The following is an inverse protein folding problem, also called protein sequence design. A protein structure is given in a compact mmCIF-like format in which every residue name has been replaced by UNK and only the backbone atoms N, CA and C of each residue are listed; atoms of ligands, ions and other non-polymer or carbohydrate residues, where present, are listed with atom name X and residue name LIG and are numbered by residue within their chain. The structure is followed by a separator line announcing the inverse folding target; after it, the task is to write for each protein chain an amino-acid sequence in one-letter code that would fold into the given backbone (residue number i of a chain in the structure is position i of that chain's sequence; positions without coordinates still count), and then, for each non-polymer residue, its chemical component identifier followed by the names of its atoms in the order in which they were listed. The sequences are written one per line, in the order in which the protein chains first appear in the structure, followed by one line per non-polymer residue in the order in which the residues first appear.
data_IF_824889189327
#
_entry.id   IF_824889189327
#
_cell.length_a   1.000
_cell.length_b   1.000
_cell.length_c   1.000
_cell.angle_alpha   90.00
_cell.angle_beta   90.00
_cell.angle_gamma   90.00
#
_symmetry.space_group_name_H-M   'P 1'
#
loop_
_entity.id
_entity.type
_entity.pdbx_description
1 polymer ?
#
# COMPACT_ATOMS: atom_id res chain seq x y z
N UNK A 1 27.98 -53.68 9.23
CA UNK A 1 26.96 -52.47 9.95
C UNK A 1 27.79 -51.64 9.68
N UNK A 2 27.19 -50.70 9.12
CA UNK A 2 26.09 -50.29 8.71
C UNK A 2 26.19 -49.20 7.41
N UNK A 3 25.38 -49.56 6.33
CA UNK A 3 25.01 -48.79 5.09
C UNK A 3 24.47 -47.36 5.94
N UNK A 4 24.86 -46.35 5.01
CA UNK A 4 24.16 -45.21 5.04
C UNK A 4 23.66 -44.51 3.65
N UNK A 5 22.16 -44.73 3.84
CA UNK A 5 21.14 -44.60 2.25
C UNK A 5 20.31 -42.82 2.68
N UNK A 6 20.39 -42.33 1.55
CA UNK A 6 19.35 -41.28 1.39
C UNK A 6 19.50 -39.73 1.86
N UNK A 7 19.66 -38.95 0.66
CA UNK A 7 18.74 -37.76 0.39
C UNK A 7 18.01 -36.88 1.10
N UNK A 8 18.05 -35.86 1.99
CA UNK A 8 16.96 -34.56 2.15
C UNK A 8 17.85 -33.56 1.07
N UNK A 9 17.29 -33.14 0.11
CA UNK A 9 16.92 -31.75 -0.10
C UNK A 9 16.31 -30.83 0.63
N UNK A 10 16.89 -30.05 1.00
CA UNK A 10 16.32 -28.65 1.95
C UNK A 10 16.74 -27.57 0.98
N UNK A 11 15.96 -27.44 -0.07
CA UNK A 11 15.91 -26.10 -0.34
C UNK A 11 14.92 -25.26 0.37
N UNK A 12 15.43 -23.93 0.31
CA UNK A 12 14.76 -23.00 1.07
C UNK A 12 15.49 -22.81 2.57
N UNK A 13 16.95 -22.73 2.64
CA UNK A 13 17.36 -21.82 3.27
C UNK A 13 17.08 -20.68 2.82
N UNK A 14 16.05 -19.61 3.57
CA UNK A 14 15.76 -18.10 3.12
C UNK A 14 15.18 -17.85 5.08
N UNK A 15 15.48 -17.65 6.15
CA UNK A 15 15.36 -16.85 7.32
C UNK A 15 13.86 -16.01 6.93
N UNK A 16 12.79 -15.89 6.77
CA UNK A 16 12.06 -14.80 5.96
C UNK A 16 11.73 -13.95 7.61
N UNK A 17 11.65 -12.75 7.73
CA UNK A 17 11.22 -11.76 8.41
C UNK A 17 10.07 -10.93 7.70
N UNK A 18 9.17 -10.17 8.79
CA UNK A 18 7.91 -9.72 8.46
C UNK A 18 8.32 -8.26 7.09
N UNK A 19 7.44 -8.15 6.85
CA UNK A 19 7.78 -6.47 5.78
C UNK A 19 6.86 -6.55 4.23
N UNK A 20 6.08 -5.31 4.63
CA UNK A 20 4.92 -4.73 3.37
C UNK A 20 5.62 -4.14 2.27
N UNK A 21 5.68 -4.34 0.87
CA UNK A 21 6.69 -4.80 -0.32
C UNK A 21 5.79 -3.04 -1.17
N UNK A 22 6.89 -2.44 -1.66
CA UNK A 22 6.32 -1.05 -2.21
C UNK A 22 6.97 -1.24 -3.55
N UNK A 23 6.25 -1.35 -4.61
CA UNK A 23 6.92 -1.32 -5.99
C UNK A 23 6.48 -0.50 -7.28
N UNK A 24 7.32 -0.34 -8.14
CA UNK A 24 7.39 0.67 -9.58
C UNK A 24 6.65 -0.27 -10.74
N UNK A 25 5.60 0.39 -11.46
CA UNK A 25 5.09 -0.08 -12.24
C UNK A 25 5.44 -0.36 -13.39
N UNK A 26 6.90 -0.18 -13.73
CA UNK A 26 7.65 -0.78 -15.04
C UNK A 26 9.01 -1.40 -14.80
N UNK A 27 9.25 -1.67 -13.93
CA UNK A 27 10.24 -2.96 -13.46
C UNK A 27 9.89 -3.64 -12.54
N UNK A 28 10.03 -5.09 -12.74
CA UNK A 28 10.05 -6.45 -11.28
C UNK A 28 11.46 -5.73 -10.85
N UNK A 29 11.91 -5.28 -9.77
CA UNK A 29 12.85 -5.25 -9.21
C UNK A 29 12.26 -5.11 -7.90
N UNK A 30 12.53 -6.37 -7.36
CA UNK A 30 12.69 -6.72 -5.95
C UNK A 30 13.83 -6.11 -4.60
N UNK A 31 13.16 -5.04 -4.27
CA UNK A 31 14.07 -4.70 -3.45
C UNK A 31 13.32 -5.61 -2.11
N UNK A 32 13.89 -6.92 -1.21
CA UNK A 32 13.85 -7.34 -0.50
C UNK A 32 14.78 -7.15 0.39
N UNK A 33 14.42 -6.35 1.46
CA UNK A 33 15.00 -6.08 2.46
C UNK A 33 14.25 -6.70 4.05
N UNK A 34 15.22 -7.67 4.58
CA UNK A 34 14.60 -8.07 5.83
C UNK A 34 14.70 -7.29 7.33
N UNK A 35 13.92 -7.97 8.26
CA UNK A 35 14.02 -7.64 9.31
C UNK A 35 13.22 -6.48 10.52
N UNK A 36 12.41 -7.23 11.23
CA UNK A 36 12.60 -6.10 12.92
C UNK A 36 11.29 -5.36 12.60
N UNK A 37 10.27 -5.42 13.24
CA UNK A 37 8.79 -4.59 13.56
C UNK A 37 9.15 -3.21 14.09
N UNK A 38 10.07 -3.27 14.12
CA UNK A 38 10.52 -1.27 15.15
C UNK A 38 11.12 -0.71 14.08
N UNK A 39 11.89 -1.09 12.95
CA UNK A 39 12.97 -0.35 12.18
C UNK A 39 12.33 -0.36 10.69
N UNK A 40 11.14 -0.54 10.23
CA UNK A 40 10.97 -0.30 8.71
C UNK A 40 10.31 0.44 8.63
N UNK A 41 10.38 1.72 8.09
CA UNK A 41 10.09 3.21 7.89
C UNK A 41 8.32 2.23 7.20
N UNK A 42 7.67 3.08 7.53
CA UNK A 42 6.31 2.94 7.51
C UNK A 42 5.66 3.00 5.67
N UNK A 43 4.60 2.69 5.37
CA UNK A 43 4.41 2.35 3.60
C UNK A 43 4.57 3.84 3.33
N UNK A 44 4.25 4.80 3.79
CA UNK A 44 4.36 6.49 3.27
C UNK A 44 5.87 6.90 3.20
N UNK A 45 6.63 6.39 4.19
CA UNK A 45 8.24 6.83 4.15
C UNK A 45 9.05 6.05 2.55
N UNK A 46 8.80 4.81 2.80
CA UNK A 46 9.29 3.65 1.55
C UNK A 46 8.83 4.25 0.81
N UNK A 47 7.54 5.04 0.18
CA UNK A 47 7.13 5.24 -1.33
C UNK A 47 7.70 6.64 -1.01
N UNK A 48 8.21 7.65 -0.26
CA UNK A 48 8.92 8.73 -0.55
C UNK A 48 9.92 8.52 -1.18
N UNK A 49 11.12 7.44 -0.46
CA UNK A 49 11.92 7.23 -1.25
C UNK A 49 12.55 6.76 -2.49
N UNK A 50 11.26 5.72 -3.09
CA UNK A 50 10.99 5.07 -4.42
C UNK A 50 10.80 6.25 -5.15
N UNK A 51 9.64 7.45 -4.78
CA UNK A 51 9.19 8.87 -5.12
C UNK A 51 10.25 9.56 -5.95
N UNK A 52 11.14 10.17 -4.86
CA UNK A 52 12.07 10.59 -4.88
C UNK A 52 13.12 10.25 -5.96
N UNK A 53 13.78 8.48 -5.86
CA UNK A 53 14.33 8.37 -6.65
C UNK A 53 14.13 8.29 -8.08
N UNK A 54 12.98 8.07 -8.24
CA UNK A 54 12.35 7.73 -9.92
C UNK A 54 11.37 8.42 -10.50
N UNK A 55 10.86 9.52 -9.65
CA UNK A 55 9.68 10.26 -10.41
C UNK A 55 10.09 11.80 -9.88
N UNK A 56 10.35 11.88 -8.80
CA UNK A 56 10.25 13.33 -8.19
C UNK A 56 8.86 13.43 -8.01
N UNK A 57 8.95 14.57 -7.03
CA UNK A 57 7.90 15.46 -6.44
C UNK A 57 6.59 14.24 -5.82
N UNK A 58 5.15 15.06 -5.56
CA UNK A 58 4.26 14.34 -5.27
C UNK A 58 4.13 12.91 -5.81
N UNK A 59 3.65 12.24 -5.62
CA UNK A 59 3.06 10.57 -5.69
C UNK A 59 1.96 10.07 -5.17
N UNK A 60 1.31 9.11 -5.42
CA UNK A 60 0.21 8.39 -4.59
C UNK A 60 0.92 7.11 -4.78
N UNK A 61 0.85 6.29 -3.67
CA UNK A 61 1.20 4.83 -3.72
C UNK A 61 -0.56 4.15 -3.45
N UNK A 62 -0.55 3.52 -4.46
CA UNK A 62 -1.69 2.33 -4.59
C UNK A 62 -1.58 1.29 -3.74
N UNK A 63 -2.84 1.67 -2.61
CA UNK A 63 -2.57 0.56 -0.97
C UNK A 63 -3.79 -0.35 -1.87
N UNK A 64 -3.66 -1.59 -1.07
CA UNK A 64 -4.73 -2.43 -1.64
C UNK A 64 -6.23 -2.24 -1.20
N UNK A 65 -7.31 -2.05 -1.83
CA UNK A 65 -8.22 -1.72 -1.04
C UNK A 65 -9.46 -1.19 -2.11
N UNK A 66 -10.35 -1.83 -1.78
CA UNK A 66 -12.02 -1.71 -2.86
C UNK A 66 -12.51 -0.89 -2.57
N UNK A 67 -13.64 -0.13 -2.43
CA UNK A 67 -14.46 0.43 -2.02
C UNK A 67 -16.01 -0.30 -1.71
N UNK A 68 -16.59 -0.52 -0.56
CA UNK A 68 -17.22 -1.62 -0.21
C UNK A 68 -18.63 -1.67 -1.14
N UNK A 69 -19.68 -2.44 -1.77
CA UNK A 69 -20.94 -2.04 -2.42
C UNK A 69 -21.56 -1.31 -1.51
N UNK A 70 -21.99 -1.57 0.13
CA UNK A 70 -22.40 -1.01 0.75
C UNK A 70 -22.55 0.31 1.33
N UNK A 71 -21.49 0.73 0.74
CA UNK A 71 -20.69 2.25 0.81
C UNK A 71 -20.44 3.15 -0.33
N UNK A 72 -21.55 3.41 -1.18
CA UNK A 72 -21.26 4.09 -1.96
C UNK A 72 -20.73 5.56 -2.10
N UNK A 73 -21.49 6.15 -1.22
CA UNK A 73 -21.20 7.92 -0.99
C UNK A 73 -20.15 7.82 -0.25
N UNK A 74 -19.70 9.34 0.20
CA UNK A 74 -19.11 9.67 1.63
C UNK A 74 -19.81 9.42 2.41
N UNK A 75 -21.34 9.50 2.75
CA UNK A 75 -22.04 9.82 4.11
C UNK A 75 -22.94 8.52 4.57
N UNK A 76 -22.16 7.26 3.59
CA UNK A 76 -22.93 5.73 3.20
C UNK A 76 -22.28 5.13 4.66
N UNK A 77 -20.96 5.39 5.13
CA UNK A 77 -20.06 4.64 5.55
C UNK A 77 -18.94 5.68 6.50
N UNK A 78 -18.41 5.46 7.57
CA UNK A 78 -17.32 6.10 8.21
C UNK A 78 -15.81 5.52 7.38
N UNK A 79 -15.21 6.48 7.43
CA UNK A 79 -13.77 6.13 6.48
C UNK A 79 -13.06 5.15 6.78
N UNK A 80 -12.99 4.67 8.02
CA UNK A 80 -12.25 3.09 7.97
C UNK A 80 -13.21 2.17 7.95
N UNK A 81 -14.67 2.36 7.75
CA UNK A 81 -15.41 1.40 6.89
C UNK A 81 -15.87 1.10 5.61
N UNK A 82 -15.12 2.62 4.71
CA UNK A 82 -15.69 2.02 3.26
C UNK A 82 -14.86 1.42 2.45
N UNK A 83 -13.79 1.24 2.92
CA UNK A 83 -13.02 -0.60 2.24
C UNK A 83 -12.84 -1.53 2.40
N UNK A 84 -12.72 -2.53 1.73
CA UNK A 84 -12.61 -3.91 2.24
C UNK A 84 -10.76 -4.35 1.57
N UNK A 85 -10.12 -4.70 2.14
CA UNK A 85 -8.87 -5.30 1.89
C UNK A 85 -9.28 -6.12 0.39
N UNK A 86 -8.67 -6.65 -0.06
CA UNK A 86 -8.64 -7.47 -0.93
C UNK A 86 -7.60 -8.35 -1.24
N UNK A 87 -6.82 -8.73 -0.61
CA UNK A 87 -5.83 -9.93 -0.38
C UNK A 87 -5.80 -10.88 0.69
N UNK A 88 -7.18 -10.23 1.14
CA UNK A 88 -8.22 -12.12 1.84
C UNK A 88 -7.25 -12.23 3.11
N UNK A 89 -6.28 -11.63 3.73
CA UNK A 89 -5.49 -11.68 5.49
C UNK A 89 -4.87 -10.25 5.48
N UNK A 90 -5.28 -9.14 5.49
CA UNK A 90 -5.19 -7.84 5.99
C UNK A 90 -6.56 -7.82 6.55
N UNK A 91 -5.92 -7.43 8.32
CA UNK A 91 -6.75 -7.04 8.70
C UNK A 91 -6.21 -5.65 9.94
N UNK A 92 -7.54 -4.97 9.89
CA UNK A 92 -7.01 -3.79 10.81
C UNK A 92 -7.13 -2.34 9.74
N UNK A 93 -7.16 -1.21 10.26
CA UNK A 93 -6.82 0.04 9.37
C UNK A 93 -5.42 0.88 10.27
N UNK A 94 -5.06 0.40 10.92
CA UNK A 94 -3.63 1.42 12.28
C UNK A 94 -2.94 2.04 11.73
N UNK A 95 -2.76 3.06 11.59
CA UNK A 95 -1.71 4.34 10.83
C UNK A 95 -2.42 4.84 9.78
N UNK A 96 -3.70 4.40 9.33
CA UNK A 96 -4.24 4.92 8.16
C UNK A 96 -4.79 6.33 8.51
N UNK A 97 -4.82 7.36 7.87
CA UNK A 97 -5.94 8.34 8.14
C UNK A 97 -6.29 9.19 7.09
N UNK A 98 -8.05 9.72 7.02
CA UNK A 98 -8.48 10.04 5.88
C UNK A 98 -8.27 11.82 6.54
N UNK A 99 -8.22 12.19 5.64
CA UNK A 99 -7.80 13.56 6.09
C UNK A 99 -9.22 14.57 5.32
N UNK A 100 -9.49 15.32 6.10
CA UNK A 100 -10.88 16.42 5.83
C UNK A 100 -12.18 15.49 5.14
N UNK A 101 -12.59 15.63 4.18
CA UNK A 101 -13.37 15.40 3.28
C UNK A 101 -13.33 13.88 2.61
N UNK A 102 -12.51 13.04 2.75
CA UNK A 102 -12.07 11.89 2.15
C UNK A 102 -12.27 10.90 3.23
N UNK A 103 -12.83 9.73 2.81
CA UNK A 103 -13.14 9.37 1.39
C UNK A 103 -14.33 10.33 1.00
N UNK A 104 -14.37 10.89 -0.26
CA UNK A 104 -15.27 11.54 -0.59
C UNK A 104 -15.99 11.07 -1.79
N UNK A 105 -15.75 9.84 -2.31
CA UNK A 105 -16.45 9.21 -3.44
C UNK A 105 -16.43 9.98 -5.08
N UNK A 106 -15.63 10.85 -5.03
CA UNK A 106 -15.93 11.67 -6.55
C UNK A 106 -16.45 11.36 -7.32
N UNK A 107 -17.30 11.15 -8.51
CA UNK A 107 -18.17 10.35 -9.09
C UNK A 107 -17.25 11.22 -10.68
N UNK A 108 -16.02 11.75 -10.56
CA UNK A 108 -15.81 11.79 -12.03
C UNK A 108 -14.43 10.59 -13.23
N UNK A 109 -15.19 9.20 -12.41
CA UNK A 109 -14.36 7.97 -13.15
C UNK A 109 -15.15 7.19 -13.97
N UNK A 110 -14.56 6.80 -14.69
CA UNK A 110 -15.12 6.48 -15.86
C UNK A 110 -16.25 4.57 -15.36
N UNK A 111 -16.02 4.57 -14.01
CA UNK A 111 -16.43 3.36 -13.44
C UNK A 111 -17.15 3.90 -12.23
N UNK A 112 -17.73 5.11 -12.42
CA UNK A 112 -18.40 5.77 -11.26
C UNK A 112 -17.79 6.66 -10.22
N UNK A 113 -17.33 6.06 -9.15
CA UNK A 113 -16.91 6.68 -7.77
C UNK A 113 -15.53 6.31 -8.00
N UNK A 114 -14.65 7.28 -7.39
CA UNK A 114 -13.67 6.53 -6.65
C UNK A 114 -13.38 6.15 -5.87
N UNK A 115 -12.87 4.35 -6.05
CA UNK A 115 -13.88 3.32 -5.58
C UNK A 115 -12.25 2.12 -4.84
N UNK A 116 -10.91 3.00 -5.09
CA UNK A 116 -9.70 2.24 -4.65
C UNK A 116 -9.07 3.34 -3.88
N UNK A 117 -8.02 2.26 -3.10
CA UNK A 117 -7.55 3.76 -2.08
C UNK A 117 -6.01 3.40 -2.46
N UNK A 118 -5.70 5.09 -1.96
CA UNK A 118 -4.68 5.11 -2.14
C UNK A 118 -3.43 6.29 -0.91
N UNK A 119 -2.45 5.96 -0.56
CA UNK A 119 -1.38 6.99 0.19
C UNK A 119 -0.73 8.16 -1.01
N UNK A 120 -1.22 9.18 -0.07
CA UNK A 120 -0.42 10.71 -0.59
C UNK A 120 0.87 10.72 -0.31
N UNK A 121 1.70 10.57 -1.05
CA UNK A 121 3.15 11.07 -0.52
C UNK A 121 4.05 12.52 -1.14
N UNK A 122 3.84 12.95 0.17
CA UNK A 122 5.09 14.37 0.05
C UNK A 122 6.41 14.29 -0.37
N UNK A 123 7.04 15.13 -0.91
CA UNK A 123 8.74 14.77 -1.41
C UNK A 123 9.58 14.80 -0.33
N UNK A 124 9.80 15.73 0.55
CA UNK A 124 9.90 15.91 1.92
C UNK A 124 9.15 16.30 2.77
N UNK A 125 10.00 15.97 4.45
CA UNK A 125 9.09 16.64 5.44
C UNK A 125 8.73 18.19 5.53
N UNK A 126 7.46 18.78 5.94
CA UNK A 126 7.12 19.67 5.97
C UNK A 126 6.76 20.13 4.93
N UNK A 127 6.71 19.40 3.78
CA UNK A 127 5.75 19.88 2.69
C UNK A 127 4.76 18.97 2.58
N UNK A 128 3.83 19.58 2.20
CA UNK A 128 2.47 19.13 1.80
C UNK A 128 2.08 17.96 0.54
N UNK A 129 1.41 16.75 0.89
CA UNK A 129 1.24 15.70 -0.30
C UNK A 129 0.03 16.88 -1.60
N UNK A 130 -0.15 15.87 -2.28
CA UNK A 130 -1.61 15.99 -3.17
C UNK A 130 -2.90 16.67 -2.10
N UNK A 131 -3.61 17.85 -2.65
CA UNK A 131 -4.66 18.38 -2.14
C UNK A 131 -4.23 19.14 -1.11
N UNK A 132 -2.97 19.42 -1.09
CA UNK A 132 -2.66 20.15 0.51
C UNK A 132 -2.51 19.03 1.61
N UNK A 133 -2.66 18.04 1.38
CA UNK A 133 -2.76 16.90 2.54
C UNK A 133 -1.37 16.28 3.15
N UNK A 134 -1.74 15.86 4.60
CA UNK A 134 0.05 15.40 5.01
C UNK A 134 0.59 14.47 4.36
N UNK A 135 1.87 14.65 4.45
CA UNK A 135 2.52 13.33 4.40
C UNK A 135 2.02 12.01 4.86
N UNK A 136 1.38 10.73 3.78
CA UNK A 136 0.94 9.51 4.37
C UNK A 136 -0.39 9.36 4.64
N UNK A 137 -1.18 10.55 4.21
CA UNK A 137 -2.72 10.71 4.18
C UNK A 137 -3.35 9.88 3.38
N UNK A 138 -4.67 8.91 3.92
CA UNK A 138 -5.27 8.42 2.39
C UNK A 138 -6.34 9.09 2.17
N UNK A 139 -6.46 9.08 0.48
CA UNK A 139 -7.78 8.99 -0.21
C UNK A 139 -8.14 7.73 -1.17
N UNK A 140 -9.52 8.09 -1.34
CA UNK A 140 -9.87 7.53 -2.59
C UNK A 140 -9.75 7.88 -3.90
N UNK A 141 -9.43 7.21 -5.37
CA UNK A 141 -9.19 7.43 -6.48
C UNK A 141 -10.34 5.85 -7.27
N UNK A 142 -9.93 6.68 -8.81
CA UNK A 142 -10.49 6.09 -9.73
C UNK A 142 -9.19 4.64 -10.24
N UNK A 143 -10.23 3.70 -10.87
CA UNK A 143 -8.88 2.27 -10.78
C UNK A 143 -8.26 2.84 -11.97
N UNK A 144 -8.85 3.25 -13.27
CA UNK A 144 -8.49 4.11 -14.33
C UNK A 144 -6.67 4.74 -14.04
N UNK A 145 -7.24 5.61 -13.03
CA UNK A 145 -5.85 6.62 -12.81
C UNK A 145 -4.39 5.79 -12.63
N UNK A 146 -3.66 6.02 -12.94
CA UNK A 146 -2.05 5.00 -12.96
C UNK A 146 -1.99 6.02 -11.67
N UNK A 147 -1.73 4.86 -10.85
CA UNK A 147 -0.91 4.95 -9.29
C UNK A 147 0.85 4.67 -10.11
N UNK A 148 1.85 5.68 -9.52
CA UNK A 148 3.46 5.38 -10.19
C UNK A 148 3.76 4.07 -9.21
N UNK A 149 3.38 3.79 -7.78
CA UNK A 149 3.72 3.40 -6.22
C UNK A 149 2.70 1.96 -5.88
N UNK A 150 3.14 1.14 -5.82
CA UNK A 150 2.01 0.41 -5.51
C UNK A 150 2.52 -0.49 -4.15
N UNK A 151 1.41 -0.64 -2.77
CA UNK A 151 2.28 -1.35 -1.58
C UNK A 151 1.39 -2.75 -1.89
N UNK A 152 2.05 -3.70 -2.03
CA UNK A 152 2.09 -5.07 -2.01
C UNK A 152 1.78 -5.79 -0.49
N UNK A 153 1.13 -6.13 0.14
CA UNK A 153 0.80 -7.18 1.46
C UNK A 153 1.72 -8.13 1.30
N UNK A 154 1.78 -8.52 2.47
CA UNK A 154 2.73 -9.99 2.80
C UNK A 154 1.61 -11.18 3.75
N UNK A 155 1.98 -12.27 3.16
CA UNK A 155 0.77 -13.25 4.00
C UNK A 155 1.43 -13.09 5.45
N UNK A 156 0.36 -13.37 6.36
CA UNK A 156 1.01 -13.24 8.15
C UNK A 156 1.84 -14.36 7.91
N UNK A 157 2.58 -14.33 8.89
CA UNK A 157 3.69 -15.69 9.24
C UNK A 157 3.06 -17.18 10.23
#
# INVERSE_FOLDING_TARGET
MNLFPILILSLFGCTVVNSVVVRKKVERKESSSSSSSEDRPPRRHAGRALSNLYYGGLQDIWVDGVRRPECPGKTSCTPLKAFQWTDGHTTGTDGFFWPGPEPNAFGDCKQGVQSVTVIHISPADGVAASYGYPHGAMNDNCYELPAKLYACGKLPA
#
